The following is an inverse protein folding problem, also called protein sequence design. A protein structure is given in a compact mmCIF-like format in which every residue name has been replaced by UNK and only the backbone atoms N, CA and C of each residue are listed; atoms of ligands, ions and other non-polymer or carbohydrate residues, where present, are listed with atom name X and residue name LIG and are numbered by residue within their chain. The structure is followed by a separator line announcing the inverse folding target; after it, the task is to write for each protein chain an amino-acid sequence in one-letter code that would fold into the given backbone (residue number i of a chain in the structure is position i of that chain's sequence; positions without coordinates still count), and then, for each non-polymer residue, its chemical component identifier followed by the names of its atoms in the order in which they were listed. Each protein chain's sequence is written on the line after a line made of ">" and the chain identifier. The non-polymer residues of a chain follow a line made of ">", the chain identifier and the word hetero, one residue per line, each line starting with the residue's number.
data_IF_957488689729
#
_entry.id   IF_957488689729
#
_cell.length_a   1.000
_cell.length_b   1.000
_cell.length_c   1.000
_cell.angle_alpha   90.00
_cell.angle_beta   90.00
_cell.angle_gamma   90.00
#
_symmetry.space_group_name_H-M   'P 1'
#
loop_
_entity.id
_entity.type
_entity.pdbx_description
1 polymer ?
#
# COMPACT_ATOMS: atom_id res chain seq x y z
N UNK A 1 2.28 -5.15 -17.42
CA UNK A 1 3.64 -5.63 -18.38
C UNK A 1 3.16 -6.86 -19.07
N UNK A 2 2.83 -7.70 -18.52
CA UNK A 2 2.09 -9.31 -19.17
C UNK A 2 0.87 -8.71 -20.37
N UNK A 3 0.11 -7.71 -20.10
CA UNK A 3 -0.31 -7.37 -21.42
C UNK A 3 0.64 -6.60 -22.11
N UNK A 4 1.40 -5.84 -21.90
CA UNK A 4 1.93 -4.36 -22.60
C UNK A 4 2.89 -5.16 -23.79
N UNK A 5 3.33 -6.71 -22.79
CA UNK A 5 4.15 -7.62 -23.84
C UNK A 5 3.40 -8.15 -25.06
N UNK A 6 1.80 -8.85 -24.68
CA UNK A 6 1.59 -9.01 -25.51
C UNK A 6 0.81 -8.02 -26.96
N UNK A 7 0.81 -7.26 -26.07
CA UNK A 7 0.26 -6.19 -27.18
C UNK A 7 1.70 -5.70 -28.20
N UNK A 8 2.89 -6.23 -27.93
CA UNK A 8 3.40 -5.75 -28.59
C UNK A 8 4.47 -7.37 -29.18
N UNK A 9 3.58 -8.10 -29.63
CA UNK A 9 4.22 -9.07 -30.53
C UNK A 9 4.60 -8.57 -31.83
N UNK A 10 5.76 -9.16 -32.20
CA UNK A 10 6.38 -8.59 -33.60
C UNK A 10 7.31 -7.53 -33.26
N UNK A 11 7.19 -6.81 -32.52
CA UNK A 11 6.95 -5.46 -32.40
C UNK A 11 8.86 -5.09 -31.66
N UNK A 12 9.23 -4.00 -31.87
CA UNK A 12 10.99 -3.90 -31.39
C UNK A 12 10.42 -2.53 -29.61
N UNK A 13 10.26 -3.18 -28.92
CA UNK A 13 9.52 -2.52 -27.58
C UNK A 13 11.07 -1.89 -26.39
N UNK A 14 10.54 -1.05 -25.79
CA UNK A 14 11.26 -0.77 -24.79
C UNK A 14 9.92 -0.15 -23.75
N UNK A 15 9.78 -1.73 -22.27
CA UNK A 15 9.01 -0.99 -21.18
C UNK A 15 9.68 -0.59 -20.33
N UNK A 16 9.07 0.75 -20.30
CA UNK A 16 9.81 1.51 -18.43
C UNK A 16 8.66 0.32 -17.59
N UNK A 17 8.92 0.43 -15.89
CA UNK A 17 8.67 -0.30 -14.78
C UNK A 17 9.28 0.04 -14.00
N UNK A 18 8.10 0.67 -13.22
CA UNK A 18 8.92 1.12 -11.54
C UNK A 18 9.12 -0.40 -10.33
N UNK A 19 8.35 -0.80 -10.88
CA UNK A 19 8.04 -2.80 -9.90
C UNK A 19 9.89 -3.02 -10.13
N UNK A 20 10.61 -3.21 -9.14
CA UNK A 20 11.38 -3.76 -8.64
C UNK A 20 11.36 -4.76 -8.86
N UNK A 21 10.29 -5.75 -8.46
CA UNK A 21 9.90 -7.07 -8.01
C UNK A 21 9.99 -7.46 -9.50
N UNK A 22 9.41 -6.89 -10.62
CA UNK A 22 9.08 -7.29 -11.76
C UNK A 22 10.77 -7.31 -12.71
N UNK A 23 11.32 -6.47 -12.67
CA UNK A 23 12.41 -5.64 -13.52
C UNK A 23 13.79 -6.70 -12.96
N UNK A 24 13.57 -6.78 -11.52
CA UNK A 24 14.18 -7.77 -11.03
C UNK A 24 14.26 -9.01 -11.33
N UNK A 25 13.22 -9.48 -11.36
CA UNK A 25 12.67 -11.08 -11.81
C UNK A 25 12.92 -11.62 -13.68
N UNK A 26 12.70 -10.86 -14.03
CA UNK A 26 13.08 -10.52 -15.63
C UNK A 26 14.59 -10.45 -15.71
N UNK A 27 15.19 -10.16 -14.99
CA UNK A 27 16.74 -9.69 -15.11
C UNK A 27 17.93 -10.51 -15.07
N UNK A 28 17.32 -11.26 -13.47
CA UNK A 28 17.95 -12.26 -12.86
C UNK A 28 17.55 -13.66 -12.40
N UNK A 29 16.46 -14.01 -12.30
CA UNK A 29 15.67 -14.76 -11.18
C UNK A 29 14.52 -15.74 -12.06
N UNK A 30 14.20 -15.36 -13.16
CA UNK A 30 12.90 -15.80 -13.49
C UNK A 30 13.59 -17.28 -14.67
N UNK A 31 14.10 -17.54 -15.24
CA UNK A 31 14.87 -17.97 -15.96
C UNK A 31 15.13 -19.52 -15.12
N UNK A 32 15.62 -19.03 -13.96
CA UNK A 32 16.31 -19.66 -12.67
C UNK A 32 15.62 -20.25 -11.98
N UNK A 33 14.03 -19.67 -11.57
CA UNK A 33 13.28 -20.06 -10.78
C UNK A 33 12.43 -20.99 -12.15
N UNK A 34 11.91 -20.73 -13.27
CA UNK A 34 11.42 -21.70 -14.32
C UNK A 34 12.23 -23.28 -14.41
N UNK A 35 13.60 -23.42 -14.14
CA UNK A 35 14.54 -24.60 -14.35
C UNK A 35 14.19 -25.20 -12.90
N UNK A 36 13.63 -24.48 -11.91
CA UNK A 36 13.83 -25.28 -10.62
C UNK A 36 11.92 -26.02 -10.65
N UNK A 37 11.02 -25.29 -11.68
CA UNK A 37 9.38 -25.82 -11.53
C UNK A 37 9.06 -24.62 -10.91
N UNK A 38 9.47 -23.84 -10.33
CA UNK A 38 9.29 -22.70 -9.78
C UNK A 38 8.92 -23.16 -8.21
N UNK A 39 9.80 -23.83 -7.20
CA UNK A 39 9.89 -23.78 -6.34
C UNK A 39 11.22 -23.20 -5.62
N UNK A 40 10.54 -23.11 -4.14
CA UNK A 40 11.64 -22.65 -3.28
C UNK A 40 12.25 -23.89 -2.74
N UNK A 41 14.02 -23.64 -1.85
CA UNK A 41 14.37 -24.88 -1.37
C UNK A 41 13.78 -25.27 -0.33
N UNK A 42 12.82 -25.20 0.36
CA UNK A 42 12.22 -25.74 0.71
C UNK A 42 10.87 -26.77 0.68
N UNK A 43 10.69 -26.40 -1.04
CA UNK A 43 9.86 -27.33 -1.64
C UNK A 43 8.73 -26.52 -1.90
N UNK A 44 8.81 -25.48 -1.29
CA UNK A 44 6.87 -24.94 -1.59
C UNK A 44 7.08 -23.85 -2.90
N UNK A 45 6.09 -23.85 -3.31
CA UNK A 45 5.94 -22.72 -4.65
C UNK A 45 5.60 -21.29 -4.45
N UNK A 46 7.22 -20.89 -5.31
CA UNK A 46 7.44 -19.05 -5.37
C UNK A 46 6.15 -18.78 -5.53
N UNK A 47 6.19 -17.72 -4.91
CA UNK A 47 5.02 -16.57 -4.79
C UNK A 47 4.89 -16.40 -6.39
N UNK A 48 3.32 -16.37 -7.17
CA UNK A 48 2.99 -15.84 -8.44
C UNK A 48 3.57 -16.75 -9.50
N UNK A 49 3.70 -17.85 -9.13
CA UNK A 49 4.49 -18.83 -10.26
C UNK A 49 3.43 -18.52 -11.31
N UNK A 50 2.14 -18.68 -11.68
CA UNK A 50 1.47 -18.61 -12.62
C UNK A 50 1.59 -17.51 -13.75
N UNK A 51 1.33 -16.00 -12.95
CA UNK A 51 1.89 -15.09 -13.74
C UNK A 51 3.21 -14.63 -13.79
N UNK A 52 4.09 -15.90 -13.10
CA UNK A 52 5.78 -15.57 -13.41
C UNK A 52 6.12 -16.27 -14.85
N UNK A 53 4.80 -17.79 -15.27
CA UNK A 53 5.15 -18.48 -16.56
C UNK A 53 4.42 -17.85 -17.35
N UNK A 54 3.28 -17.09 -17.61
CA UNK A 54 2.76 -16.32 -18.16
C UNK A 54 3.47 -15.14 -18.95
N UNK A 55 4.52 -14.37 -17.92
CA UNK A 55 5.36 -13.56 -17.71
C UNK A 55 6.76 -14.25 -19.05
N UNK A 56 6.98 -15.22 -18.40
CA UNK A 56 8.24 -15.95 -19.29
C UNK A 56 7.77 -16.10 -21.03
N UNK A 57 6.66 -16.72 -21.51
CA UNK A 57 5.83 -16.69 -22.68
C UNK A 57 5.66 -15.29 -23.10
N UNK A 58 5.19 -14.35 -22.68
CA UNK A 58 4.85 -13.06 -23.04
C UNK A 58 6.44 -11.98 -23.21
N UNK A 59 7.27 -12.50 -22.67
CA UNK A 59 8.31 -11.82 -23.01
C UNK A 59 8.91 -12.53 -24.01
N UNK A 60 8.22 -13.48 -24.68
CA UNK A 60 9.00 -13.82 -26.14
C UNK A 60 8.28 -13.69 -27.57
N UNK A 61 6.88 -12.75 -26.73
CA UNK A 61 6.56 -12.11 -28.29
C UNK A 61 6.90 -10.91 -28.96
N UNK A 62 7.31 -10.19 -28.12
CA UNK A 62 8.05 -8.92 -29.38
C UNK A 62 9.39 -9.33 -30.20
N UNK A 63 9.50 -8.98 -30.46
CA UNK A 63 10.91 -9.08 -31.62
C UNK A 63 11.86 -8.82 -31.10
N UNK A 64 12.18 -7.82 -30.00
CA UNK A 64 13.29 -7.28 -29.02
C UNK A 64 12.49 -6.35 -28.20
N UNK A 65 12.97 -6.97 -26.88
CA UNK A 65 12.84 -6.24 -25.65
C UNK A 65 13.49 -5.83 -24.80
N UNK A 66 13.38 -4.65 -24.44
CA UNK A 66 14.14 -3.51 -23.34
C UNK A 66 13.37 -3.97 -21.89
N UNK A 67 13.44 -4.44 -21.23
CA UNK A 67 12.91 -3.71 -19.78
C UNK A 67 13.49 -3.34 -18.70
N UNK A 68 13.00 -1.74 -18.55
CA UNK A 68 13.52 -0.85 -17.83
C UNK A 68 13.27 -0.27 -16.09
N UNK A 69 14.15 -0.45 -15.36
CA UNK A 69 13.55 0.05 -14.02
C UNK A 69 13.55 1.82 -14.35
N UNK A 70 12.22 2.27 -14.26
CA UNK A 70 12.46 3.45 -13.93
C UNK A 70 12.31 3.83 -12.09
N UNK A 71 12.32 5.47 -12.29
CA UNK A 71 12.08 5.64 -10.00
C UNK A 71 10.74 6.05 -10.49
N UNK A 72 10.09 5.61 -8.92
CA UNK A 72 8.47 5.75 -8.73
C UNK A 72 8.74 6.96 -8.08
N UNK A 73 7.52 7.91 -8.33
CA UNK A 73 7.47 8.89 -7.57
C UNK A 73 8.13 10.11 -7.61
N UNK A 74 8.67 9.97 -8.78
CA UNK A 74 9.09 11.27 -9.20
C UNK A 74 8.61 12.73 -9.28
N UNK A 75 9.19 13.88 -8.98
CA UNK A 75 8.42 15.14 -9.60
C UNK A 75 9.30 15.76 -10.93
N UNK A 76 9.85 14.46 -11.38
CA UNK A 76 10.64 15.04 -12.81
C UNK A 76 9.48 14.97 -13.85
N UNK A 77 10.04 15.68 -15.03
CA UNK A 77 8.51 16.23 -16.04
C UNK A 77 9.19 15.51 -17.16
N UNK A 78 10.17 14.45 -17.44
CA UNK A 78 10.87 13.67 -18.52
C UNK A 78 9.69 12.73 -18.97
N UNK A 79 9.77 12.29 -19.85
CA UNK A 79 8.87 11.45 -20.79
C UNK A 79 8.47 10.06 -19.89
N UNK A 80 9.44 9.82 -19.51
CA UNK A 80 9.49 7.99 -18.33
C UNK A 80 8.79 8.50 -17.22
N UNK A 81 8.99 9.49 -16.45
CA UNK A 81 8.37 10.17 -15.02
C UNK A 81 6.65 10.49 -15.38
N UNK A 82 7.17 11.00 -16.69
CA UNK A 82 5.29 11.15 -16.80
C UNK A 82 4.57 10.00 -17.62
N UNK A 83 5.24 9.02 -18.47
CA UNK A 83 4.75 7.89 -18.60
C UNK A 83 4.65 6.71 -17.14
N UNK A 84 5.41 6.62 -16.11
CA UNK A 84 5.22 6.09 -14.97
C UNK A 84 3.90 6.57 -14.34
N UNK A 85 3.79 8.25 -14.19
CA UNK A 85 2.66 8.79 -13.44
C UNK A 85 1.32 8.74 -14.20
N UNK A 86 1.21 8.19 -15.07
CA UNK A 86 -0.23 8.18 -16.29
C UNK A 86 -0.35 6.33 -15.89
N UNK A 87 0.24 5.92 -16.29
CA UNK A 87 0.06 4.13 -15.78
C UNK A 87 -0.26 3.81 -14.49
N UNK A 88 0.79 4.48 -13.39
CA UNK A 88 0.36 4.31 -11.81
C UNK A 88 -1.55 5.06 -12.18
N UNK A 89 -1.35 5.91 -12.49
CA UNK A 89 -2.55 6.39 -12.33
C UNK A 89 -4.03 5.50 -13.28
N UNK A 90 -3.83 5.36 -14.25
CA UNK A 90 -4.93 4.48 -14.91
C UNK A 90 -5.09 2.89 -14.34
N UNK A 91 -3.98 2.40 -13.55
CA UNK A 91 -4.19 1.00 -12.87
C UNK A 91 -4.70 1.42 -11.16
N UNK A 92 -4.59 2.53 -11.20
CA UNK A 92 -5.41 2.71 -9.84
C UNK A 92 -6.97 3.18 -9.83
N UNK A 93 -7.23 4.06 -11.64
CA UNK A 93 -8.51 3.82 -11.59
C UNK A 93 -9.36 2.26 -11.96
N UNK A 94 -8.27 1.61 -12.72
CA UNK A 94 -8.96 0.22 -13.16
C UNK A 94 -9.15 -0.86 -11.63
N UNK A 95 -8.37 -0.82 -10.60
CA UNK A 95 -8.59 -1.16 -9.57
C UNK A 95 -9.57 -0.50 -8.50
N UNK A 96 -9.95 0.29 -8.80
CA UNK A 96 -11.22 1.08 -8.56
C UNK A 96 -12.47 0.40 -9.00
N UNK A 97 -12.70 -0.16 -9.64
CA UNK A 97 -13.93 -0.42 -10.95
C UNK A 97 -13.80 -1.84 -10.63
N UNK A 98 -12.97 -2.90 -10.22
CA UNK A 98 -13.27 -4.42 -10.01
C UNK A 98 -14.43 -4.89 -9.13
N UNK A 99 -15.42 -5.41 -9.05
CA UNK A 99 -15.70 -6.60 -8.29
C UNK A 99 -15.22 -7.57 -8.30
N UNK A 100 -14.89 -8.12 -7.05
CA UNK A 100 -14.74 -9.89 -6.83
C UNK A 100 -13.42 -10.45 -7.20
N UNK A 101 -12.82 -10.76 -6.51
CA UNK A 101 -11.77 -11.50 -6.00
C UNK A 101 -12.33 -12.89 -5.70
N UNK A 102 -12.10 -14.46 -5.90
CA UNK A 102 -12.28 -15.50 -5.22
C UNK A 102 -11.18 -15.66 -3.77
N UNK A 103 -11.71 -16.44 -2.88
CA UNK A 103 -11.26 -16.70 -1.71
C UNK A 103 -10.07 -17.65 -1.36
N UNK A 104 -9.73 -18.06 -3.14
CA UNK A 104 -8.40 -18.85 -2.63
C UNK A 104 -7.36 -18.20 -3.28
N UNK A 105 -6.92 -16.94 -3.59
CA UNK A 105 -5.96 -16.20 -3.53
C UNK A 105 -5.80 -15.80 -1.85
N UNK A 106 -6.22 -16.04 -0.79
CA UNK A 106 -5.76 -15.53 0.49
C UNK A 106 -4.40 -15.33 0.98
N UNK A 107 -3.45 -16.44 0.49
CA UNK A 107 -1.95 -16.51 0.66
C UNK A 107 -1.12 -15.54 0.04
N UNK A 108 -2.37 -14.82 -1.13
CA UNK A 108 -1.88 -13.81 -2.14
C UNK A 108 -1.98 -12.29 -1.21
N UNK A 109 -3.25 -12.36 -0.71
CA UNK A 109 -4.03 -11.41 -0.28
C UNK A 109 -3.40 -10.61 1.09
N UNK A 110 -2.56 -11.03 1.02
CA UNK A 110 -1.66 -10.45 2.08
C UNK A 110 -0.89 -8.29 1.77
N UNK A 111 -0.78 -8.54 0.64
CA UNK A 111 -0.76 -6.98 -0.23
C UNK A 111 -1.52 -6.95 -1.15
N UNK A 112 -3.20 -7.71 -1.03
CA UNK A 112 -3.45 -6.88 -2.59
C UNK A 112 -4.84 -7.19 -2.02
N UNK A 113 -5.47 -7.22 -0.88
CA UNK A 113 -6.68 -6.87 -0.38
C UNK A 113 -6.30 -5.48 -0.07
N UNK A 114 -6.90 -4.28 -0.66
CA UNK A 114 -7.74 -3.28 -0.38
C UNK A 114 -9.35 -3.72 -0.34
N UNK A 115 -9.92 -4.20 0.40
CA UNK A 115 -10.82 -4.02 1.13
C UNK A 115 -10.90 -2.62 1.13
N UNK A 116 -12.12 -1.73 0.41
CA UNK A 116 -12.93 -0.86 0.77
C UNK A 116 -13.20 -0.86 2.29
N UNK A 117 -12.46 -0.92 2.96
CA UNK A 117 -12.68 0.08 4.04
C UNK A 117 -12.16 1.23 3.47
N UNK A 118 -13.19 2.28 3.31
CA UNK A 118 -13.13 3.49 3.00
C UNK A 118 -11.68 3.74 3.77
N UNK A 119 -10.32 4.65 3.55
CA UNK A 119 -9.73 5.29 4.03
C UNK A 119 -10.62 6.60 5.04
N UNK A 120 -12.16 6.15 5.20
CA UNK A 120 -12.69 6.80 5.84
C UNK A 120 -13.57 5.63 7.22
N UNK A 121 -12.87 4.40 7.44
CA UNK A 121 -13.16 3.55 7.95
C UNK A 121 -11.75 3.30 9.08
N UNK A 122 -11.16 4.22 9.33
CA UNK A 122 -11.04 4.72 10.79
C UNK A 122 -12.28 5.44 11.24
N UNK A 123 -13.78 4.71 11.62
CA UNK A 123 -14.68 5.94 11.95
C UNK A 123 -13.93 6.92 12.96
N UNK A 124 -13.82 7.71 12.41
CA UNK A 124 -13.48 8.81 13.60
C UNK A 124 -14.41 8.65 14.81
N UNK A 125 -13.94 8.89 16.14
CA UNK A 125 -14.51 7.91 17.07
C UNK A 125 -16.71 8.68 17.60
N UNK A 126 -17.35 8.62 16.60
CA UNK A 126 -18.18 8.90 15.86
C UNK A 126 -19.53 7.79 16.27
N UNK A 127 -19.15 6.48 16.45
CA UNK A 127 -20.20 5.26 16.49
C UNK A 127 -19.13 5.33 18.50
N UNK A 128 -19.90 4.76 19.07
CA UNK A 128 -19.97 4.22 20.43
C UNK A 128 -19.09 3.31 20.70
N UNK A 129 -18.98 2.09 19.56
CA UNK A 129 -18.09 1.45 19.90
C UNK A 129 -16.71 1.70 19.62
N UNK A 130 -16.12 2.46 18.66
CA UNK A 130 -15.26 3.29 18.38
C UNK A 130 -14.38 4.05 19.54
N UNK A 131 -15.49 4.69 20.00
CA UNK A 131 -15.15 5.65 21.06
C UNK A 131 -14.85 5.05 22.52
N UNK A 132 -15.45 3.52 22.69
CA UNK A 132 -15.03 3.15 23.61
C UNK A 132 -13.81 2.24 23.72
N UNK A 133 -13.56 2.16 22.27
CA UNK A 133 -11.93 1.26 22.16
C UNK A 133 -10.91 2.34 21.86
N UNK A 134 -11.12 3.20 21.37
CA UNK A 134 -10.33 4.88 21.25
C UNK A 134 -9.85 5.07 22.74
N UNK A 135 -11.14 5.29 23.88
CA UNK A 135 -10.96 5.47 25.59
C UNK A 135 -9.69 4.41 26.11
N UNK A 136 -10.20 3.38 25.65
CA UNK A 136 -9.13 2.12 26.41
C UNK A 136 -7.80 2.51 25.98
N UNK A 137 -7.82 2.24 24.43
CA UNK A 137 -5.97 2.64 23.96
C UNK A 137 -5.42 3.73 24.83
N UNK A 138 -6.67 5.38 25.16
CA UNK A 138 -5.83 6.43 25.73
C UNK A 138 -5.73 6.20 26.77
N UNK A 139 -6.84 5.37 27.97
CA UNK A 139 -6.64 4.97 29.04
C UNK A 139 -4.75 3.92 29.07
N UNK A 140 -4.54 2.85 28.26
CA UNK A 140 -3.68 2.08 28.42
C UNK A 140 -2.47 3.02 27.55
N UNK A 141 -2.01 4.00 27.15
CA UNK A 141 -1.33 4.97 26.81
C UNK A 141 0.04 4.81 27.86
N UNK A 142 1.11 5.33 27.49
CA UNK A 142 2.27 5.64 28.50
C UNK A 142 2.24 7.04 29.34
N UNK A 143 2.56 6.25 30.08
CA UNK A 143 2.48 7.66 31.00
C UNK A 143 3.48 9.21 30.80
N UNK A 144 4.23 9.23 30.15
CA UNK A 144 5.17 9.81 29.49
C UNK A 144 4.75 10.72 28.00
N UNK A 145 3.59 9.76 27.29
CA UNK A 145 2.97 10.15 26.15
C UNK A 145 1.47 11.01 26.34
N UNK A 146 0.83 10.30 27.72
CA UNK A 146 -0.03 11.21 27.89
C UNK A 146 0.22 12.55 28.73
N UNK A 147 1.69 12.87 29.31
CA UNK A 147 2.18 14.03 29.86
C UNK A 147 2.35 14.99 28.64
N UNK A 148 2.90 14.25 27.62
CA UNK A 148 3.15 15.07 26.35
C UNK A 148 2.05 15.58 25.81
N UNK A 149 0.70 14.78 25.74
CA UNK A 149 -0.68 15.58 25.33
C UNK A 149 -1.15 16.33 25.83
N UNK A 150 -1.04 16.50 27.40
CA UNK A 150 -1.14 17.35 28.12
C UNK A 150 -0.23 18.86 27.72
N UNK A 151 1.06 18.63 27.58
CA UNK A 151 1.95 19.64 27.42
C UNK A 151 1.26 20.32 26.21
N UNK A 152 0.57 19.15 25.01
CA UNK A 152 0.49 20.04 23.96
C UNK A 152 -0.89 20.29 23.53
N UNK A 153 -1.55 21.22 24.86
CA UNK A 153 -2.67 21.49 25.16
C UNK A 153 -4.21 20.39 24.99
N UNK A 154 -3.59 19.26 25.16
CA UNK A 154 -4.77 17.85 24.94
C UNK A 154 -5.16 17.90 26.29
N UNK A 155 -6.57 17.71 26.53
CA UNK A 155 -7.22 17.54 27.70
C UNK A 155 -8.11 16.60 27.55
N UNK A 156 -8.49 15.67 28.09
CA UNK A 156 -9.52 14.49 28.80
C UNK A 156 -10.81 14.95 28.56
N UNK A 157 -11.95 15.12 28.06
CA UNK A 157 -13.35 15.32 28.42
C UNK A 157 -14.02 15.07 29.03
N UNK A 158 -14.72 15.36 30.35
CA UNK A 158 -15.30 14.59 31.31
C UNK A 158 -16.51 14.48 31.04
N UNK A 159 -17.37 13.76 29.71
CA UNK A 159 -18.25 12.93 29.69
C UNK A 159 -17.73 11.58 29.28
N UNK A 160 -17.23 11.86 28.19
CA UNK A 160 -16.68 10.41 27.24
C UNK A 160 -15.27 9.85 27.57
N UNK A 161 -14.92 10.55 28.32
CA UNK A 161 -12.92 10.22 28.87
C UNK A 161 -11.68 10.07 27.66
N UNK A 162 -12.22 10.68 26.60
CA UNK A 162 -11.03 10.85 25.77
C UNK A 162 -10.96 11.88 25.35
N UNK A 163 -9.52 11.81 25.22
CA UNK A 163 -8.03 13.09 25.35
C UNK A 163 -8.18 13.63 23.82
N UNK A 164 -8.74 15.16 24.03
CA UNK A 164 -8.71 15.52 22.67
C UNK A 164 -7.99 16.92 22.65
N UNK A 165 -7.40 17.78 21.48
CA UNK A 165 -6.99 18.84 21.20
C UNK A 165 -7.55 20.07 21.64
N UNK A 166 -7.80 20.94 22.36
CA UNK A 166 -8.62 21.51 23.11
C UNK A 166 -8.84 22.99 22.01
N UNK A 167 -7.91 23.41 21.22
CA UNK A 167 -7.67 24.08 20.13
C UNK A 167 -8.61 23.69 18.79
N UNK A 168 -8.76 22.38 18.60
CA UNK A 168 -9.23 21.96 17.41
C UNK A 168 -10.46 21.29 17.82
N UNK A 169 -10.74 20.35 18.84
CA UNK A 169 -11.48 19.65 19.70
C UNK A 169 -11.00 17.78 18.75
N UNK A 170 -10.08 18.02 18.37
CA UNK A 170 -9.53 16.71 17.39
C UNK A 170 -9.37 15.41 18.56
N UNK A 171 -9.62 14.27 18.31
CA UNK A 171 -9.37 13.22 19.58
C UNK A 171 -7.74 13.11 19.64
N UNK A 172 -7.50 12.59 20.27
CA UNK A 172 -5.46 12.70 20.23
C UNK A 172 -5.47 10.83 19.77
N UNK A 173 -4.66 10.79 18.94
CA UNK A 173 -4.65 9.38 18.24
C UNK A 173 -2.98 8.75 19.55
N UNK A 174 -3.11 7.48 20.01
CA UNK A 174 -2.26 7.15 20.91
C UNK A 174 -1.29 6.27 19.72
N UNK A 175 -0.17 6.21 20.43
CA UNK A 175 0.99 5.42 19.58
C UNK A 175 0.93 4.39 18.89
N UNK A 176 0.27 3.63 19.78
CA UNK A 176 -0.11 2.40 19.87
C UNK A 176 -1.40 2.03 18.14
N UNK A 177 -2.38 3.26 18.14
CA UNK A 177 -3.39 3.13 17.01
C UNK A 177 -2.34 3.81 16.22
N UNK A 178 -1.53 4.86 16.03
CA UNK A 178 -0.70 5.44 15.07
C UNK A 178 -0.25 4.36 14.48
N UNK A 179 0.64 3.24 15.33
CA UNK A 179 1.33 2.29 14.78
C UNK A 179 0.14 1.29 14.10
N UNK A 180 -0.52 1.06 14.24
CA UNK A 180 -1.58 0.03 13.41
C UNK A 180 -1.87 0.75 12.44
N UNK A 181 -2.37 2.19 12.72
CA UNK A 181 -2.92 2.65 11.42
C UNK A 181 -1.99 2.73 10.57
N UNK A 182 -1.00 3.36 10.33
CA UNK A 182 0.34 3.13 9.73
C UNK A 182 0.40 1.75 8.91
N UNK A 183 0.41 0.75 9.86
CA UNK A 183 0.40 -0.18 9.03
C UNK A 183 -0.64 -0.72 8.46
N UNK A 184 -1.70 -0.74 8.39
CA UNK A 184 -3.10 -0.69 7.67
C UNK A 184 -3.19 0.47 6.59
N UNK A 185 -2.22 1.68 6.14
CA UNK A 185 -2.69 2.64 5.49
C UNK A 185 -1.47 2.55 4.52
N UNK A 186 -0.07 1.73 5.13
CA UNK A 186 1.06 1.61 4.66
C UNK A 186 0.86 0.09 3.12
N UNK A 187 0.15 -0.52 3.92
CA UNK A 187 -0.01 -1.92 3.15
C UNK A 187 -0.96 -1.80 1.94
N UNK A 188 -2.18 -0.89 1.81
CA UNK A 188 -2.75 -0.92 0.57
C UNK A 188 -2.35 0.08 -0.36
N UNK A 189 -1.53 1.43 -0.20
CA UNK A 189 -1.28 2.50 -1.10
C UNK A 189 0.05 2.66 -1.52
N UNK A 190 0.95 2.39 -1.02
CA UNK A 190 2.45 3.00 -1.30
C UNK A 190 2.77 3.83 -1.20
N UNK A 191 2.06 4.56 -0.45
CA UNK A 191 1.38 6.66 -0.49
C UNK A 191 2.57 6.87 0.37
N UNK A 192 3.42 7.87 -0.01
CA UNK A 192 4.49 8.45 1.11
C UNK A 192 4.32 8.51 2.43
N UNK A 193 4.94 8.35 3.17
CA UNK A 193 4.56 8.63 4.53
C UNK A 193 4.12 10.08 4.96
N UNK A 194 4.46 11.09 4.41
CA UNK A 194 4.03 12.35 3.82
C UNK A 194 2.38 12.38 4.00
N UNK A 195 2.04 12.02 3.02
CA UNK A 195 1.01 11.51 2.62
C UNK A 195 0.14 10.79 3.58
N UNK A 196 0.41 10.04 4.22
CA UNK A 196 -0.56 9.10 4.71
C UNK A 196 -0.64 10.21 6.31
N UNK A 197 0.58 11.00 6.73
CA UNK A 197 0.14 11.74 7.77
C UNK A 197 -0.32 13.02 7.84
N UNK A 198 -0.75 13.57 6.70
CA UNK A 198 -1.65 14.40 6.47
C UNK A 198 -2.56 14.45 5.99
N UNK A 199 -3.00 12.91 5.67
CA UNK A 199 -4.48 12.07 5.70
C UNK A 199 -4.67 11.80 7.27
N UNK A 200 -3.93 11.38 8.09
CA UNK A 200 -4.48 11.14 9.26
C UNK A 200 -5.09 12.73 9.79
N UNK A 201 -4.21 13.60 10.04
CA UNK A 201 -4.24 15.13 10.74
C UNK A 201 -4.94 15.38 9.94
N UNK A 202 -6.11 14.97 9.40
CA UNK A 202 -7.48 15.81 8.58
C UNK A 202 -8.64 15.29 10.30
N UNK A 203 -8.44 14.36 10.85
CA UNK A 203 -9.41 13.76 11.73
C UNK A 203 -8.99 13.68 12.86
N UNK A 204 -7.22 13.40 13.01
CA UNK A 204 -7.12 13.12 14.07
C UNK A 204 -6.02 14.16 14.61
N UNK A 205 -5.80 14.46 16.58
CA UNK A 205 -4.40 14.92 16.84
C UNK A 205 -3.23 13.71 16.73
N UNK A 206 -2.19 14.01 16.12
CA UNK A 206 -0.98 13.50 15.89
C UNK A 206 0.38 14.32 16.84
N UNK A 207 0.98 13.63 17.79
CA UNK A 207 2.02 14.32 18.70
C UNK A 207 3.37 14.27 17.91
#
# INVERSE_FOLDING_TARGET
>A
MIEALQHAEGLEVTIYSDSAYVTTTVHSSIRRRERRGFLKSDGSPVMHKDLLAILIKALTLPSKVAVIKCAAHTNQQDLISRGNALADWAAKEAAKTSPNFSEQDEHTLGMMINRRQSATELPPPYTEAARLHLRELQEQALPHERELWEQRGCMQSPTDFIYRQESTGKPVMPQALLYIALEQLHLPAHNAKEYLLATLQTDWFIT
#
